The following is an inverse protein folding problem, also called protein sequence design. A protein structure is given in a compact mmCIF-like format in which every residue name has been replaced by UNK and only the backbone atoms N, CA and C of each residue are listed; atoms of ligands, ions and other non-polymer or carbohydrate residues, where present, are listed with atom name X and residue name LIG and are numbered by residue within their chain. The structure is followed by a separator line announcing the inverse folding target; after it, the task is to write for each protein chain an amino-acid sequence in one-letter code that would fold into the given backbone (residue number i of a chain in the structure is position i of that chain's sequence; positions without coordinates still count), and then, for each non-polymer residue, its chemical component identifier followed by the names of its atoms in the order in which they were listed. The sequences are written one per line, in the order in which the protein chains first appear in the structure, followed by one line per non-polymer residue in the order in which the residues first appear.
data_IF_360253510335
#
_entry.id   IF_360253510335
#
_cell.length_a   1.000
_cell.length_b   1.000
_cell.length_c   1.000
_cell.angle_alpha   90.00
_cell.angle_beta   90.00
_cell.angle_gamma   90.00
#
_symmetry.space_group_name_H-M   'P 1'
#
loop_
_entity.id
_entity.type
_entity.pdbx_description
1 polymer ?
#
# COMPACT_ATOMS: atom_id res chain seq x y z
N UNK A 1 -0.09 -18.80 -5.09
CA UNK A 1 -0.59 -19.69 -6.08
C UNK A 1 -1.23 -19.74 -7.04
N UNK A 2 -2.75 -19.44 -7.00
CA UNK A 2 -3.34 -18.51 -7.86
C UNK A 2 -3.04 -17.76 -9.08
N UNK A 3 -2.75 -16.78 -8.28
CA UNK A 3 -2.09 -15.56 -9.02
C UNK A 3 -0.96 -15.98 -10.19
N UNK A 4 -0.11 -16.66 -9.85
CA UNK A 4 1.24 -16.85 -10.10
C UNK A 4 0.74 -18.07 -11.60
N UNK A 5 -0.25 -18.51 -11.27
CA UNK A 5 -1.00 -20.03 -12.08
C UNK A 5 -2.27 -18.99 -13.34
N UNK A 6 -2.40 -18.04 -13.11
CA UNK A 6 -2.69 -17.16 -13.62
C UNK A 6 -2.44 -16.64 -14.78
N UNK A 7 -1.29 -15.95 -14.13
CA UNK A 7 -0.09 -15.05 -14.93
C UNK A 7 0.28 -16.14 -16.07
N UNK A 8 0.77 -17.20 -15.75
CA UNK A 8 1.51 -18.13 -16.30
C UNK A 8 0.34 -18.51 -17.77
N UNK A 9 -1.04 -18.31 -17.46
CA UNK A 9 -1.81 -18.66 -18.75
C UNK A 9 -1.30 -17.53 -19.68
N UNK A 10 -0.61 -16.47 -19.81
CA UNK A 10 -0.42 -15.42 -20.76
C UNK A 10 1.32 -15.75 -20.87
N UNK A 11 1.47 -16.28 -22.87
CA UNK A 11 2.79 -16.10 -23.04
C UNK A 11 3.65 -14.81 -22.73
N UNK A 12 2.70 -13.38 -22.76
CA UNK A 12 3.18 -12.11 -22.42
C UNK A 12 2.38 -11.62 -21.12
N UNK A 13 2.50 -11.57 -20.17
CA UNK A 13 1.24 -10.77 -19.09
C UNK A 13 1.87 -9.24 -18.86
N UNK A 14 0.62 -8.43 -19.30
CA UNK A 14 0.76 -7.04 -19.08
C UNK A 14 1.23 -6.80 -17.54
N UNK A 15 2.27 -5.59 -17.82
CA UNK A 15 2.99 -5.07 -16.38
C UNK A 15 1.94 -5.06 -15.21
N UNK A 16 0.80 -4.88 -15.22
CA UNK A 16 0.33 -4.02 -14.59
C UNK A 16 0.19 -5.69 -13.41
N UNK A 17 -0.04 -6.41 -14.00
CA UNK A 17 -0.56 -8.12 -13.20
C UNK A 17 0.50 -8.36 -12.46
N UNK A 18 1.78 -8.22 -13.38
CA UNK A 18 3.13 -8.35 -12.70
C UNK A 18 3.63 -7.47 -11.21
N UNK A 19 2.94 -6.34 -11.64
CA UNK A 19 2.87 -5.13 -10.70
C UNK A 19 2.33 -5.61 -9.17
N UNK A 20 1.03 -6.24 -9.44
CA UNK A 20 0.05 -7.14 -8.62
C UNK A 20 0.70 -7.82 -7.47
N UNK A 21 1.13 -8.45 -8.19
CA UNK A 21 2.00 -9.68 -7.44
C UNK A 21 3.10 -8.64 -6.73
N UNK A 22 3.81 -8.19 -7.24
CA UNK A 22 5.18 -7.58 -6.49
C UNK A 22 4.17 -6.59 -5.49
N UNK A 23 3.40 -6.67 -4.56
CA UNK A 23 2.61 -6.36 -3.64
C UNK A 23 3.34 -7.33 -2.46
N UNK A 24 2.97 -8.81 -2.96
CA UNK A 24 3.54 -9.63 -1.75
C UNK A 24 4.99 -9.43 -1.14
N UNK A 25 5.92 -8.93 -2.40
CA UNK A 25 7.22 -9.01 -1.95
C UNK A 25 7.46 -7.15 -1.30
N UNK A 26 6.58 -5.79 -1.59
CA UNK A 26 7.07 -5.53 -1.09
C UNK A 26 6.44 -5.42 0.45
N UNK A 27 5.65 -6.48 0.82
CA UNK A 27 5.23 -6.92 2.22
C UNK A 27 6.01 -7.48 2.76
N UNK A 28 6.32 -8.48 2.52
CA UNK A 28 7.83 -9.55 2.56
C UNK A 28 8.64 -8.64 3.14
N UNK A 29 8.77 -7.67 1.86
CA UNK A 29 10.51 -7.09 2.78
C UNK A 29 9.83 -5.95 3.73
N UNK A 30 8.83 -5.42 4.06
CA UNK A 30 8.41 -4.90 5.72
C UNK A 30 8.58 -6.00 6.37
N UNK A 31 8.20 -7.03 6.02
CA UNK A 31 8.28 -7.89 7.15
C UNK A 31 9.79 -8.58 7.72
N UNK A 32 10.45 -8.84 6.78
CA UNK A 32 11.67 -9.33 6.98
C UNK A 32 12.30 -8.20 7.44
N UNK A 33 12.32 -6.82 7.34
CA UNK A 33 13.49 -6.03 7.59
C UNK A 33 12.78 -6.18 9.17
N UNK A 34 11.62 -5.50 9.52
CA UNK A 34 11.26 -5.72 10.85
C UNK A 34 11.57 -6.75 11.77
N UNK A 35 11.24 -7.54 11.03
CA UNK A 35 12.29 -9.23 11.73
C UNK A 35 13.49 -9.11 12.24
N UNK A 36 14.78 -8.43 11.12
CA UNK A 36 16.13 -7.94 11.27
C UNK A 36 16.34 -7.03 11.96
N UNK A 37 15.65 -5.82 12.41
CA UNK A 37 15.22 -4.48 13.33
C UNK A 37 15.41 -5.25 14.73
N UNK A 38 14.39 -6.47 14.56
CA UNK A 38 13.98 -7.25 16.09
C UNK A 38 14.86 -8.01 16.29
N UNK A 39 16.24 -8.12 15.61
CA UNK A 39 17.34 -9.16 15.62
C UNK A 39 16.92 -10.46 16.15
N UNK A 40 15.99 -11.02 14.99
CA UNK A 40 14.97 -12.19 14.99
C UNK A 40 16.35 -13.29 14.37
N UNK A 41 16.63 -14.37 14.88
CA UNK A 41 17.48 -14.89 14.05
C UNK A 41 16.39 -16.25 12.81
N UNK A 42 15.31 -16.43 13.46
CA UNK A 42 14.44 -17.32 12.31
C UNK A 42 14.15 -16.31 10.92
N UNK A 43 14.06 -17.30 9.97
CA UNK A 43 13.59 -15.99 8.34
C UNK A 43 11.73 -15.85 9.28
N UNK A 44 11.57 -15.21 8.60
CA UNK A 44 9.98 -14.97 8.84
C UNK A 44 8.94 -16.02 7.70
N UNK A 45 8.10 -16.20 7.81
CA UNK A 45 6.97 -17.23 6.66
C UNK A 45 6.90 -15.56 5.37
N UNK A 46 7.59 -16.24 3.97
CA UNK A 46 7.06 -15.26 3.52
C UNK A 46 6.37 -15.95 2.03
N UNK A 47 5.35 -15.06 2.22
CA UNK A 47 5.20 -15.62 0.62
C UNK A 47 5.72 -15.09 -0.97
N UNK A 48 6.48 -16.47 -1.25
CA UNK A 48 7.47 -16.51 -2.11
C UNK A 48 6.41 -16.60 -3.60
N UNK A 49 6.86 -15.82 -4.35
CA UNK A 49 5.87 -15.58 -6.10
C UNK A 49 7.03 -16.53 -6.68
N UNK A 50 8.54 -17.23 -6.79
CA UNK A 50 8.73 -18.07 -7.34
C UNK A 50 9.89 -17.21 -8.37
N UNK A 51 9.57 -17.54 -9.70
CA UNK A 51 10.39 -16.48 -10.72
C UNK A 51 10.34 -15.12 -10.70
N UNK A 52 8.93 -14.58 -10.19
CA UNK A 52 8.13 -13.65 -10.16
C UNK A 52 8.43 -12.26 -9.38
N UNK A 53 9.16 -13.26 -8.26
CA UNK A 53 9.75 -12.68 -6.87
C UNK A 53 11.04 -11.61 -7.63
N UNK A 54 10.72 -10.21 -7.21
CA UNK A 54 11.92 -9.27 -7.07
C UNK A 54 12.95 -9.68 -5.47
N UNK A 55 13.02 -10.43 -4.83
CA UNK A 55 13.23 -10.60 -3.56
C UNK A 55 14.20 -12.05 -3.84
N UNK A 56 15.29 -11.89 -3.16
CA UNK A 56 16.03 -12.86 -2.87
C UNK A 56 16.12 -13.72 -1.54
N UNK A 57 14.99 -13.88 -1.21
CA UNK A 57 14.73 -14.83 -0.07
C UNK A 57 15.86 -15.55 0.60
N UNK A 58 16.85 -16.55 -0.08
CA UNK A 58 17.82 -17.32 0.21
C UNK A 58 18.71 -16.76 0.74
N UNK A 59 19.04 -15.17 1.06
CA UNK A 59 20.33 -14.42 1.28
C UNK A 59 19.70 -14.33 2.72
N UNK A 60 19.00 -14.54 3.58
CA UNK A 60 18.59 -13.93 4.80
C UNK A 60 19.68 -15.01 5.97
N UNK A 61 20.32 -13.54 6.50
CA UNK A 61 20.14 -12.38 7.10
C UNK A 61 19.91 -10.91 6.44
N UNK A 62 20.79 -11.20 5.15
CA UNK A 62 21.79 -10.15 4.77
C UNK A 62 20.41 -9.42 3.64
N UNK A 63 20.47 -8.21 4.14
CA UNK A 63 19.40 -7.33 3.39
C UNK A 63 19.48 -7.08 2.19
N UNK A 64 20.64 -6.36 2.19
CA UNK A 64 21.12 -5.95 1.41
C UNK A 64 21.10 -6.83 -0.21
N UNK A 65 21.71 -8.30 -0.09
CA UNK A 65 21.10 -8.97 -0.84
C UNK A 65 20.40 -9.90 -1.11
N UNK A 66 19.22 -9.75 -0.17
CA UNK A 66 17.94 -9.69 -0.54
C UNK A 66 17.51 -8.83 -1.50
N UNK A 67 17.75 -7.70 -1.85
CA UNK A 67 17.17 -6.66 -2.35
C UNK A 67 17.97 -6.04 -3.36
N UNK A 68 19.19 -6.64 -3.73
CA UNK A 68 20.44 -6.11 -4.55
C UNK A 68 19.82 -6.15 -6.38
N UNK A 69 18.92 -7.27 -6.49
CA UNK A 69 17.88 -7.01 -7.80
C UNK A 69 16.95 -6.13 -8.05
N UNK A 70 17.16 -4.95 -8.34
CA UNK A 70 15.58 -4.43 -9.03
C UNK A 70 15.22 -3.08 -8.03
N UNK A 71 14.09 -2.66 -8.13
CA UNK A 71 13.78 -1.53 -7.89
C UNK A 71 13.45 -1.27 -6.42
N UNK A 72 14.00 -2.26 -5.92
CA UNK A 72 13.94 -2.28 -4.22
C UNK A 72 15.45 -2.30 -3.65
N UNK A 73 16.48 -2.26 -4.27
CA UNK A 73 17.65 -1.99 -4.31
C UNK A 73 18.24 -0.65 -3.39
N UNK A 74 17.33 0.35 -2.94
CA UNK A 74 17.80 1.34 -2.23
C UNK A 74 17.46 0.60 -0.81
N UNK A 75 16.59 -0.36 -0.62
CA UNK A 75 16.61 -0.77 0.90
C UNK A 75 17.30 -1.61 1.33
N UNK A 76 18.38 -1.30 1.55
CA UNK A 76 19.92 -2.27 1.92
C UNK A 76 20.63 -2.45 3.11
N UNK A 77 19.64 -1.31 4.11
CA UNK A 77 20.09 -1.27 5.28
C UNK A 77 19.35 -1.72 6.22
N UNK A 78 19.07 -2.21 7.25
CA UNK A 78 18.39 -2.97 8.35
C UNK A 78 18.36 -1.40 9.19
N UNK A 79 16.43 -1.34 9.25
CA UNK A 79 16.15 0.18 9.84
C UNK A 79 16.91 0.46 10.99
N UNK A 80 16.52 0.97 11.72
CA UNK A 80 16.60 1.60 13.40
C UNK A 80 14.61 1.41 13.44
N UNK A 81 14.24 1.41 15.03
CA UNK A 81 12.79 1.24 14.37
C UNK A 81 12.23 2.34 14.61
N UNK A 82 12.78 3.58 15.17
CA UNK A 82 12.57 4.45 14.17
C UNK A 82 12.17 4.91 12.90
N UNK A 83 13.10 4.33 12.45
CA UNK A 83 13.21 4.95 11.02
C UNK A 83 11.96 4.06 9.97
N UNK A 84 11.79 2.58 10.54
CA UNK A 84 10.78 1.73 9.94
C UNK A 84 9.85 2.34 9.31
N UNK A 85 8.96 2.95 10.24
CA UNK A 85 7.80 3.41 9.49
C UNK A 85 7.75 4.47 8.47
N UNK A 86 8.99 5.05 8.25
CA UNK A 86 9.39 5.77 7.44
C UNK A 86 9.43 5.15 6.23
N UNK A 87 10.14 4.20 6.39
CA UNK A 87 10.69 3.51 4.95
C UNK A 87 9.60 2.58 4.80
N UNK A 88 8.81 1.65 5.46
CA UNK A 88 7.68 1.34 5.32
C UNK A 88 6.54 2.03 4.26
N UNK A 89 6.26 3.30 4.87
CA UNK A 89 5.96 4.48 3.60
C UNK A 89 5.87 4.92 2.25
N UNK A 90 7.44 4.86 2.83
CA UNK A 90 8.09 5.05 1.55
C UNK A 90 7.95 3.69 0.85
N UNK A 91 8.04 2.17 0.74
CA UNK A 91 7.72 1.26 0.10
C UNK A 91 6.10 1.33 -0.15
N UNK A 92 5.43 1.62 0.46
CA UNK A 92 3.90 1.70 -0.04
C UNK A 92 4.08 2.79 -0.94
N UNK A 93 4.44 3.87 -1.00
CA UNK A 93 4.25 5.04 -1.99
C UNK A 93 5.18 4.69 -3.42
N UNK A 94 5.96 4.01 -3.51
CA UNK A 94 6.66 3.08 -4.47
C UNK A 94 5.82 2.49 -5.23
N UNK A 95 5.81 1.67 -4.70
CA UNK A 95 4.21 0.56 -5.00
C UNK A 95 2.97 1.17 -5.66
N UNK A 96 2.24 2.00 -4.87
CA UNK A 96 1.38 2.68 -5.44
C UNK A 96 1.95 3.45 -6.50
N UNK A 97 2.88 4.20 -6.76
CA UNK A 97 3.53 5.03 -7.89
C UNK A 97 3.14 3.99 -8.99
N UNK A 98 4.42 2.65 -8.92
CA UNK A 98 4.63 1.57 -9.96
C UNK A 98 3.09 1.30 -10.65
N UNK A 99 1.90 0.96 -9.70
CA UNK A 99 0.73 0.70 -10.09
C UNK A 99 0.17 1.52 -10.73
N UNK A 100 0.23 2.51 -10.32
CA UNK A 100 -0.70 3.42 -11.42
C UNK A 100 0.24 4.07 -12.52
N UNK A 101 1.83 3.79 -12.76
CA UNK A 101 2.40 3.92 -13.63
C UNK A 101 1.85 3.18 -14.95
N UNK A 102 2.14 2.05 -14.21
CA UNK A 102 1.40 0.75 -14.98
C UNK A 102 -0.03 0.67 -15.73
N UNK A 103 -0.89 1.03 -14.89
CA UNK A 103 -2.23 1.30 -15.06
C UNK A 103 -2.65 2.40 -16.28
N UNK A 104 -1.88 2.99 -16.20
CA UNK A 104 -1.37 4.15 -17.50
C UNK A 104 -1.13 3.44 -18.36
N UNK A 105 -0.14 2.85 -18.09
CA UNK A 105 0.62 2.35 -19.58
C UNK A 105 -0.05 0.99 -20.32
N UNK A 106 -1.34 0.33 -19.32
CA UNK A 106 -2.05 -0.65 -20.08
C UNK A 106 -2.57 -0.42 -21.67
N UNK A 107 -2.86 -1.16 -21.83
CA UNK A 107 -3.62 -1.62 -23.53
C UNK A 107 -4.69 -0.49 -23.70
N UNK A 108 -4.72 0.36 -24.91
CA UNK A 108 -5.71 1.34 -24.67
C UNK A 108 -7.39 0.87 -24.57
N UNK A 109 -7.62 -0.38 -24.94
CA UNK A 109 -9.17 -1.14 -25.17
C UNK A 109 -9.36 -1.13 -23.32
N UNK A 110 -8.43 -1.27 -22.61
CA UNK A 110 -8.81 -1.62 -21.13
C UNK A 110 -8.68 -0.71 -20.30
N UNK A 111 -7.03 0.38 -21.08
CA UNK A 111 -7.22 1.49 -20.34
C UNK A 111 -7.80 2.20 -18.76
N UNK A 112 -9.11 2.54 -20.09
CA UNK A 112 -9.94 3.59 -18.97
C UNK A 112 -10.17 2.90 -17.89
N UNK A 113 -10.74 1.45 -18.15
CA UNK A 113 -11.15 0.92 -17.06
C UNK A 113 -9.92 0.35 -15.69
N UNK A 114 -8.83 -0.35 -16.30
CA UNK A 114 -8.15 -0.35 -15.51
C UNK A 114 -7.54 0.70 -14.65
N UNK A 115 -7.67 2.03 -15.19
CA UNK A 115 -7.22 3.43 -14.21
C UNK A 115 -8.16 3.43 -13.12
N UNK A 116 -9.32 3.59 -13.86
CA UNK A 116 -10.26 4.18 -12.84
C UNK A 116 -10.31 2.81 -11.80
N UNK A 117 -10.31 1.34 -11.88
CA UNK A 117 -10.06 0.34 -10.47
C UNK A 117 -8.96 1.19 -10.00
N UNK A 118 -7.66 1.32 -9.87
CA UNK A 118 -6.68 1.51 -9.55
C UNK A 118 -6.28 2.57 -8.92
N UNK A 119 -7.36 3.60 -9.58
CA UNK A 119 -7.52 5.10 -8.69
C UNK A 119 -8.60 4.83 -7.50
N UNK A 120 -9.31 4.04 -7.90
CA UNK A 120 -10.34 3.93 -6.57
C UNK A 120 -9.81 2.77 -5.54
N UNK A 121 -9.01 1.82 -5.92
CA UNK A 121 -8.27 1.59 -4.85
C UNK A 121 -7.00 2.08 -3.91
N UNK A 122 -6.47 2.89 -4.65
CA UNK A 122 -5.48 3.99 -3.94
C UNK A 122 -6.17 4.71 -3.10
N UNK A 123 -7.54 5.72 -3.50
CA UNK A 123 -8.27 6.75 -2.62
C UNK A 123 -8.96 5.97 -1.94
N UNK A 124 -9.57 4.70 -1.88
CA UNK A 124 -9.64 3.70 -0.54
C UNK A 124 -8.46 3.69 0.35
N UNK A 125 -7.47 3.43 0.07
CA UNK A 125 -6.42 3.39 0.59
C UNK A 125 -5.51 4.72 1.40
N UNK A 126 -6.12 5.36 0.93
CA UNK A 126 -5.63 6.99 1.22
C UNK A 126 -6.88 7.46 2.11
N UNK A 127 -8.23 7.07 1.94
CA UNK A 127 -9.44 7.62 3.30
C UNK A 127 -9.32 6.47 4.72
N UNK A 128 -8.87 5.02 4.04
CA UNK A 128 -8.79 4.13 5.10
C UNK A 128 -7.60 4.66 6.46
N UNK A 129 -6.23 4.92 5.80
CA UNK A 129 -5.55 5.45 6.41
C UNK A 129 -5.57 6.80 6.79
N UNK A 130 -5.86 7.80 6.72
CA UNK A 130 -6.32 9.17 7.00
C UNK A 130 -7.18 8.97 8.48
N UNK A 131 -8.03 7.84 8.33
CA UNK A 131 -9.04 7.68 9.18
C UNK A 131 -8.58 7.04 10.47
N UNK A 132 -7.45 6.43 9.77
CA UNK A 132 -6.99 5.90 11.10
C UNK A 132 -5.72 6.54 11.86
N UNK A 133 -5.09 7.00 10.51
CA UNK A 133 -4.48 8.12 11.60
C UNK A 133 -5.30 9.34 12.62
N UNK A 134 -6.18 9.76 12.44
CA UNK A 134 -7.16 10.61 12.85
C UNK A 134 -8.13 10.00 14.02
N UNK A 135 -8.68 8.36 14.09
CA UNK A 135 -9.17 8.12 14.93
C UNK A 135 -8.31 7.60 16.20
N UNK A 136 -6.97 6.99 15.56
CA UNK A 136 -6.58 6.04 16.81
C UNK A 136 -5.51 6.35 16.90
N UNK A 137 -4.61 7.06 15.94
CA UNK A 137 -3.50 8.19 16.63
C UNK A 137 -3.51 9.05 16.87
N UNK A 138 -4.74 10.11 16.78
CA UNK A 138 -4.75 11.19 17.28
C UNK A 138 -4.18 12.24 16.37
N UNK A 139 -3.80 12.10 15.28
CA UNK A 139 -2.79 12.77 14.76
C UNK A 139 -3.50 14.13 14.12
N UNK A 140 -3.07 15.32 13.68
CA UNK A 140 -3.60 16.72 13.02
C UNK A 140 -3.40 16.02 11.71
N UNK A 141 -4.50 17.12 11.07
CA UNK A 141 -5.42 17.02 9.54
C UNK A 141 -3.41 17.34 8.76
N UNK A 142 -3.01 18.66 9.11
CA UNK A 142 -1.70 18.81 8.26
C UNK A 142 -0.77 17.64 8.25
N UNK A 143 -1.01 16.95 9.73
CA UNK A 143 0.31 15.55 9.65
C UNK A 143 -0.01 14.61 9.09
N UNK A 144 -1.51 14.69 8.79
CA UNK A 144 -2.07 12.98 8.25
C UNK A 144 -1.91 13.54 6.69
N UNK A 145 -1.92 14.64 6.12
CA UNK A 145 -1.91 14.80 4.42
C UNK A 145 -0.57 14.65 4.12
N UNK A 146 0.64 15.48 5.02
CA UNK A 146 1.85 14.58 4.25
C UNK A 146 2.08 13.08 4.48
N UNK A 147 0.91 12.63 5.19
CA UNK A 147 1.23 10.62 4.85
C UNK A 147 0.28 10.36 3.91
N UNK A 148 -0.64 10.68 3.03
CA UNK A 148 -1.37 10.39 1.80
C UNK A 148 -0.46 10.62 0.34
N UNK A 149 -0.85 9.53 -0.42
CA UNK A 149 -0.49 9.27 -1.55
C UNK A 149 -1.77 10.46 -2.39
N UNK A 150 -0.55 11.53 -3.35
CA UNK A 150 -1.73 12.08 -3.68
C UNK A 150 -0.97 11.64 -5.67
N UNK A 151 -1.57 12.07 -6.16
CA UNK A 151 -1.09 12.19 -7.74
C UNK A 151 -0.67 13.32 -8.15
N UNK A 152 -1.19 14.26 -7.68
CA UNK A 152 -0.42 15.83 -7.54
C UNK A 152 -0.64 16.37 -6.80
N UNK A 153 0.62 16.87 -5.53
CA UNK A 153 0.55 17.29 -4.39
C UNK A 153 0.01 18.61 -4.27
N UNK A 154 0.27 19.88 -5.77
CA UNK A 154 -0.32 21.03 -5.87
C UNK A 154 -1.96 21.36 -6.08
N UNK A 155 -2.52 20.32 -6.26
CA UNK A 155 -3.96 20.21 -6.42
C UNK A 155 -4.61 19.24 -5.26
N UNK A 156 -4.12 19.49 -4.35
CA UNK A 156 -4.37 18.64 -3.50
C UNK A 156 -5.86 18.24 -2.76
N UNK A 157 -6.70 19.57 -2.83
CA UNK A 157 -8.56 19.27 -2.36
C UNK A 157 -8.85 18.66 -3.68
N UNK A 158 -7.96 18.63 -5.10
CA UNK A 158 -9.38 17.94 -6.39
C UNK A 158 -8.32 16.96 -6.69
N UNK A 159 -7.50 16.56 -6.15
CA UNK A 159 -6.67 15.35 -6.30
C UNK A 159 -7.03 13.98 -6.18
N UNK A 160 -7.16 13.37 -7.59
CA UNK A 160 -7.78 12.64 -7.78
C UNK A 160 -7.73 11.08 -6.87
N UNK A 161 -6.60 10.89 -5.99
CA UNK A 161 -6.51 10.00 -4.99
C UNK A 161 -6.90 10.28 -3.50
N UNK A 162 -6.33 11.76 -3.06
CA UNK A 162 -6.39 11.63 -1.77
C UNK A 162 -7.54 12.71 -1.58
N UNK A 163 -7.53 13.77 -2.60
CA UNK A 163 -9.18 14.73 -2.43
C UNK A 163 -10.02 14.40 -1.67
N UNK A 164 -10.84 12.91 -1.49
CA UNK A 164 -12.19 12.55 -0.87
C UNK A 164 -11.76 11.81 0.80
N UNK A 165 -10.23 11.69 1.10
CA UNK A 165 -9.47 11.34 2.64
C UNK A 165 -9.49 13.03 2.93
N UNK A 166 -8.95 13.62 2.37
CA UNK A 166 -8.78 15.28 2.91
C UNK A 166 -10.19 15.89 3.16
N UNK A 167 -11.38 15.29 2.34
CA UNK A 167 -12.63 15.97 2.59
C UNK A 167 -13.45 15.48 3.70
N UNK A 168 -13.16 14.20 3.93
CA UNK A 168 -13.35 13.82 5.49
C UNK A 168 -12.69 13.81 6.73
N UNK A 169 -11.36 14.54 6.35
CA UNK A 169 -10.55 15.15 7.71
C UNK A 169 -10.99 16.89 8.10
N UNK A 170 -11.98 17.20 7.09
CA UNK A 170 -12.00 18.30 7.29
C UNK A 170 -13.59 18.66 8.12
N UNK A 171 -13.89 17.11 8.18
CA UNK A 171 -15.08 17.38 9.02
C UNK A 171 -15.09 16.67 10.36
N UNK A 172 -16.37 17.06 11.07
CA UNK A 172 -16.07 16.37 12.86
C UNK A 172 -16.94 14.88 12.60
N UNK A 173 -15.78 13.86 12.83
CA UNK A 173 -16.31 12.45 12.18
C UNK A 173 -16.79 11.71 13.00
N UNK A 174 -16.97 12.65 14.25
CA UNK A 174 -17.78 12.44 15.39
C UNK A 174 -19.29 12.74 15.58
N UNK A 175 -19.56 13.79 14.28
CA UNK A 175 -20.80 14.00 14.08
C UNK A 175 -21.49 13.38 12.74
N UNK A 176 -22.20 12.09 12.88
CA UNK A 176 -22.45 11.34 12.21
C UNK A 176 -23.83 12.21 10.87
N UNK A 177 -24.36 13.10 10.93
CA UNK A 177 -24.66 14.21 10.23
C UNK A 177 -23.78 14.61 9.23
N UNK A 178 -22.50 15.24 9.29
CA UNK A 178 -21.94 15.42 8.58
C UNK A 178 -21.39 14.94 7.82
N UNK A 179 -20.92 13.25 8.02
CA UNK A 179 -20.68 12.38 6.75
C UNK A 179 -21.82 11.79 6.42
N UNK A 180 -22.67 11.96 6.95
CA UNK A 180 -23.42 9.99 6.48
C UNK A 180 -24.03 10.22 5.02
N UNK A 181 -24.33 11.15 3.88
CA UNK A 181 -23.94 11.36 2.62
C UNK A 181 -22.87 11.39 2.16
N UNK A 182 -22.00 11.19 2.59
CA UNK A 182 -20.66 10.63 1.58
C UNK A 182 -20.38 9.32 1.57
N UNK A 183 -20.23 9.43 -0.29
CA UNK A 183 -19.99 8.20 -0.34
C UNK A 183 -19.18 6.86 0.10
N UNK A 184 -18.18 7.40 1.11
CA UNK A 184 -17.61 5.92 1.54
C UNK A 184 -18.26 6.15 2.90
N UNK A 185 -19.30 7.04 3.49
CA UNK A 185 -19.86 6.72 4.83
C UNK A 185 -19.81 5.54 5.66
N UNK A 186 -20.46 4.25 4.57
CA UNK A 186 -20.33 3.01 5.61
C UNK A 186 -18.96 2.46 5.70
N UNK A 187 -17.76 3.29 5.42
CA UNK A 187 -16.54 2.76 6.08
C UNK A 187 -15.78 3.34 7.85
N UNK A 188 -16.95 4.30 7.70
CA UNK A 188 -16.99 4.64 9.28
C UNK A 188 -17.71 4.22 10.03
N UNK A 189 -18.88 3.52 9.19
CA UNK A 189 -19.86 2.85 10.49
C UNK A 189 -18.88 1.63 10.58
N UNK A 190 -17.73 1.51 10.96
CA UNK A 190 -17.06 0.08 11.53
C UNK A 190 -17.32 -0.80 12.55
N UNK A 191 -17.92 0.19 13.63
CA UNK A 191 -18.59 -0.28 14.70
C UNK A 191 -19.81 -1.04 14.49
N UNK A 192 -20.59 -1.33 13.28
CA UNK A 192 -21.74 -1.81 13.29
C UNK A 192 -21.64 -3.24 12.07
N UNK A 193 -20.03 -3.21 11.81
CA UNK A 193 -19.84 -4.59 11.21
C UNK A 193 -18.78 -5.45 12.02
N UNK A 194 -18.97 -6.30 12.69
CA UNK A 194 -17.82 -7.08 13.39
C UNK A 194 -17.43 -8.10 12.52
N UNK A 195 -17.72 -8.24 11.27
CA UNK A 195 -17.15 -8.95 10.20
C UNK A 195 -16.86 -8.98 9.02
N UNK A 196 -16.34 -7.45 9.01
CA UNK A 196 -14.86 -7.39 8.00
C UNK A 196 -13.94 -7.87 8.29
N UNK A 197 -13.43 -8.90 7.52
CA UNK A 197 -11.83 -9.16 7.64
C UNK A 197 -10.95 -7.88 7.56
N UNK A 198 -10.53 -6.90 8.35
CA UNK A 198 -10.00 -5.97 7.99
C UNK A 198 -8.66 -7.17 8.06
N UNK A 199 -7.35 -6.70 6.65
CA UNK A 199 -6.08 -7.45 6.80
C UNK A 199 -5.89 -6.62 8.38
N UNK A 200 -5.42 -7.82 9.10
CA UNK A 200 -5.11 -7.39 10.31
C UNK A 200 -3.43 -7.35 9.78
N UNK A 201 -3.33 -5.98 10.30
CA UNK A 201 -2.18 -5.40 10.23
C UNK A 201 -1.95 -5.65 11.36
N UNK A 202 -0.64 -6.34 11.47
CA UNK A 202 -0.60 -6.64 13.01
C UNK A 202 0.19 -5.42 13.44
N UNK A 203 -0.14 -5.35 14.58
CA UNK A 203 0.40 -4.09 15.52
C UNK A 203 1.83 -4.48 15.40
N UNK A 204 2.41 -3.34 14.96
CA UNK A 204 4.03 -2.97 14.82
C UNK A 204 3.82 -2.11 16.09
#
# INVERSE_FOLDING_TARGET
EQYCQLVECYAHPQKILLTLLRLYDYSNLKMLAGALCMQETKCPEVIDLGKYSILNYKNWPNLAKITENGELSWYNKVPDISEQQVLDTKLDFQYLHSLWKDACASEQSVRTQIKSLVAEEIKIRNIVWALRLKIYYKMDNESICQKLFFENPKSAETDVFAGEALKILSKDISNFDEWKTWKYSKMLNLAVFPGFPFIKIRNI
#
